data_IF_755125982743
#
_entry.id   IF_755125982743
#
_cell.length_a   1.000
_cell.length_b   1.000
_cell.length_c   1.000
_cell.angle_alpha   90.00
_cell.angle_beta   90.00
_cell.angle_gamma   90.00
#
_symmetry.space_group_name_H-M   'P 1'
#
loop_
_entity.id
_entity.type
_entity.pdbx_description
1 polymer ?
#
# COMPACT_ATOMS: atom_id res chain seq x y z
N UNK A 1 -17.38 51.72 48.99
CA UNK A 1 -18.36 50.90 47.76
C UNK A 1 -18.14 50.86 46.44
N UNK A 2 -17.22 51.69 45.89
CA UNK A 2 -16.33 51.59 44.67
C UNK A 2 -15.35 50.27 44.42
N UNK A 3 -14.57 50.03 45.80
CA UNK A 3 -13.42 48.91 45.51
C UNK A 3 -13.89 47.82 45.95
N UNK A 4 -14.77 47.01 46.46
CA UNK A 4 -15.65 45.94 46.52
C UNK A 4 -15.84 45.67 45.04
N UNK A 5 -16.97 46.52 44.60
CA UNK A 5 -17.08 46.07 43.08
C UNK A 5 -16.29 45.99 41.96
N UNK A 6 -14.95 46.37 42.04
CA UNK A 6 -14.08 46.23 41.20
C UNK A 6 -13.05 44.84 41.58
N UNK A 7 -13.18 44.68 42.83
CA UNK A 7 -12.85 43.04 43.14
C UNK A 7 -13.60 42.29 42.65
N UNK A 8 -14.76 42.25 42.80
CA UNK A 8 -16.03 41.32 42.70
C UNK A 8 -15.91 40.94 41.20
N UNK A 9 -15.78 42.08 39.87
CA UNK A 9 -15.11 42.04 39.21
C UNK A 9 -14.23 40.99 38.07
N UNK A 10 -13.04 41.71 39.04
CA UNK A 10 -11.76 40.62 37.87
C UNK A 10 -12.07 39.51 39.07
N UNK A 11 -12.69 38.75 40.00
CA UNK A 11 -12.32 37.43 40.33
C UNK A 11 -13.92 36.85 39.89
N UNK A 12 -14.95 37.52 39.23
CA UNK A 12 -15.45 36.93 37.97
C UNK A 12 -14.42 36.88 37.01
N UNK A 13 -13.79 37.76 36.13
CA UNK A 13 -13.12 37.46 35.27
C UNK A 13 -12.36 36.51 35.20
N UNK A 14 -11.43 36.35 36.42
CA UNK A 14 -10.54 35.33 36.50
C UNK A 14 -11.04 34.03 36.48
N UNK A 15 -12.21 33.36 37.40
CA UNK A 15 -12.89 32.70 37.47
C UNK A 15 -13.75 32.18 35.94
N UNK A 16 -13.95 33.38 34.95
CA UNK A 16 -14.43 33.02 33.87
C UNK A 16 -13.40 32.34 33.32
N UNK A 17 -12.07 32.98 32.76
CA UNK A 17 -10.85 32.51 32.41
C UNK A 17 -10.32 31.13 32.52
N UNK A 18 -10.37 30.94 34.34
CA UNK A 18 -10.44 29.55 34.14
C UNK A 18 -11.12 28.59 33.58
N UNK A 19 -12.14 28.88 33.82
CA UNK A 19 -13.46 27.73 33.60
C UNK A 19 -13.33 27.52 31.94
N UNK A 20 -12.83 28.83 31.15
CA UNK A 20 -12.32 28.33 29.37
C UNK A 20 -11.23 27.81 29.63
N UNK A 21 -10.05 28.35 30.09
CA UNK A 21 -9.41 27.28 30.12
C UNK A 21 -8.99 25.46 30.78
N UNK A 22 -10.34 25.57 31.28
CA UNK A 22 -10.45 23.83 32.10
C UNK A 22 -10.99 23.18 30.98
N UNK A 23 -11.97 23.98 29.47
CA UNK A 23 -12.53 23.56 28.65
C UNK A 23 -11.69 23.18 27.34
N UNK A 24 -11.07 24.50 27.18
CA UNK A 24 -9.87 24.39 25.89
C UNK A 24 -8.84 23.22 25.65
N UNK A 25 -8.36 23.41 27.48
CA UNK A 25 -7.57 22.76 27.40
C UNK A 25 -7.90 21.08 27.48
N UNK A 26 -8.17 20.39 27.67
CA UNK A 26 -9.11 18.92 27.59
C UNK A 26 -9.32 18.91 26.11
N UNK A 27 -9.92 19.68 25.71
CA UNK A 27 -10.52 19.91 23.82
C UNK A 27 -9.27 19.76 22.74
N UNK A 28 -8.42 21.03 23.44
CA UNK A 28 -6.87 20.77 22.56
C UNK A 28 -5.49 19.65 23.00
N UNK A 29 -6.30 18.88 23.87
CA UNK A 29 -5.32 17.47 24.31
C UNK A 29 -6.05 16.66 23.31
N UNK A 30 -7.64 16.00 23.38
CA UNK A 30 -8.44 15.53 22.48
C UNK A 30 -7.93 15.64 21.06
N UNK A 31 -7.36 17.34 20.47
CA UNK A 31 -7.61 17.46 19.07
C UNK A 31 -5.94 16.56 19.13
N UNK A 32 -4.76 17.13 19.79
CA UNK A 32 -3.83 16.69 19.27
C UNK A 32 -3.85 14.91 19.47
N UNK A 33 -4.55 14.69 20.34
CA UNK A 33 -4.30 13.31 20.17
C UNK A 33 -4.96 12.35 19.32
N UNK A 34 -5.97 13.02 18.76
CA UNK A 34 -6.94 12.60 17.28
C UNK A 34 -6.05 12.49 16.07
N UNK A 35 -5.46 14.30 16.33
CA UNK A 35 -3.97 14.29 14.78
C UNK A 35 -3.23 12.51 14.92
N UNK A 36 -2.84 12.63 16.33
CA UNK A 36 -1.72 11.59 16.10
C UNK A 36 -2.09 10.31 15.44
N UNK A 37 -3.46 9.85 16.09
CA UNK A 37 -4.26 8.91 15.57
C UNK A 37 -4.26 8.75 14.04
N UNK A 38 -4.65 10.04 13.58
CA UNK A 38 -4.53 10.33 12.57
C UNK A 38 -3.28 9.98 11.82
N UNK A 39 -2.41 10.49 11.87
CA UNK A 39 -0.81 10.26 11.38
C UNK A 39 -0.74 8.89 11.33
N UNK A 40 -1.11 8.17 12.74
CA UNK A 40 -0.46 6.97 12.53
C UNK A 40 -1.31 5.36 11.76
N UNK A 41 -2.72 6.30 11.28
CA UNK A 41 -3.36 5.19 10.04
C UNK A 41 -2.97 5.92 9.23
N UNK A 42 -2.76 6.62 8.88
CA UNK A 42 -1.63 7.34 7.31
C UNK A 42 -0.86 6.72 7.23
N UNK A 43 0.13 6.77 8.50
CA UNK A 43 1.55 5.97 7.98
C UNK A 43 1.26 4.48 7.89
N UNK A 44 0.44 4.04 9.27
CA UNK A 44 0.42 2.39 8.40
C UNK A 44 0.05 2.36 7.23
N UNK A 45 -1.29 2.95 6.35
CA UNK A 45 -1.56 2.96 5.41
C UNK A 45 -0.60 3.23 3.99
N UNK A 46 0.32 3.95 4.59
CA UNK A 46 1.44 3.90 3.37
C UNK A 46 2.62 3.45 3.32
N UNK A 47 2.65 2.70 4.13
CA UNK A 47 3.55 1.82 4.91
C UNK A 47 3.09 0.15 4.00
N UNK A 48 1.77 -0.09 4.30
CA UNK A 48 0.82 -1.16 4.15
C UNK A 48 0.92 -1.24 1.98
N UNK A 49 0.66 0.35 1.98
CA UNK A 49 0.93 0.13 0.07
C UNK A 49 2.49 -0.11 -0.41
N UNK A 50 3.46 0.43 0.35
CA UNK A 50 4.87 0.64 -0.14
C UNK A 50 4.90 -1.04 0.19
N UNK A 51 4.93 -1.93 0.98
CA UNK A 51 5.33 -3.15 1.38
C UNK A 51 4.37 -4.04 0.17
N UNK A 52 2.98 -3.97 -0.24
CA UNK A 52 2.31 -4.77 -1.10
C UNK A 52 2.56 -4.29 -2.58
N UNK A 53 3.33 -3.34 -2.87
CA UNK A 53 3.95 -2.94 -3.94
C UNK A 53 5.22 -3.69 -4.39
N UNK A 54 6.16 -3.24 -3.10
CA UNK A 54 7.69 -3.69 -2.97
C UNK A 54 7.14 -5.35 -3.02
N UNK A 55 6.64 -6.22 -2.53
CA UNK A 55 6.37 -7.37 -2.70
C UNK A 55 6.31 -7.89 -4.02
N UNK A 56 4.92 -7.05 -5.22
CA UNK A 56 4.86 -7.13 -6.33
C UNK A 56 6.17 -7.13 -7.65
N UNK A 57 6.66 -6.25 -6.99
CA UNK A 57 8.00 -5.69 -7.64
C UNK A 57 9.04 -6.93 -7.50
N UNK A 58 9.35 -7.49 -6.26
CA UNK A 58 10.10 -8.53 -6.20
C UNK A 58 9.60 -10.36 -6.31
N UNK A 59 8.36 -9.95 -6.69
CA UNK A 59 7.75 -11.15 -6.94
C UNK A 59 8.42 -12.20 -8.14
N UNK A 60 8.63 -13.17 -7.69
CA UNK A 60 9.54 -14.39 -8.26
C UNK A 60 8.72 -15.15 -8.90
N UNK A 61 7.81 -14.68 -10.35
CA UNK A 61 6.86 -15.53 -10.67
C UNK A 61 7.66 -17.35 -11.30
N UNK A 62 8.41 -17.40 -10.95
CA UNK A 62 8.63 -19.19 -10.90
C UNK A 62 8.70 -20.27 -9.43
N UNK A 63 9.24 -19.00 -8.54
CA UNK A 63 8.97 -19.80 -7.26
C UNK A 63 7.59 -19.46 -6.77
N UNK A 64 6.78 -18.43 -7.13
CA UNK A 64 5.47 -18.55 -6.68
C UNK A 64 4.66 -19.67 -7.51
N UNK A 65 4.97 -19.30 -8.75
CA UNK A 65 4.14 -21.18 -9.46
C UNK A 65 4.34 -22.33 -8.76
N UNK A 66 5.54 -22.64 -8.51
CA UNK A 66 6.08 -23.87 -7.30
C UNK A 66 5.65 -23.80 -5.99
N UNK A 67 5.03 -22.99 -5.41
CA UNK A 67 4.28 -22.96 -4.03
C UNK A 67 3.05 -23.14 -3.57
N UNK A 68 2.66 -24.60 -3.09
CA UNK A 68 1.76 -25.13 -2.26
C UNK A 68 0.45 -24.21 -2.33
N UNK A 69 0.71 -23.04 -1.45
CA UNK A 69 0.09 -22.04 -1.08
C UNK A 69 0.11 -20.59 -1.23
N UNK A 70 -0.08 -20.20 -2.41
CA UNK A 70 -0.12 -18.75 -3.19
C UNK A 70 -0.39 -17.79 -1.79
N UNK A 71 -1.52 -17.68 -1.19
CA UNK A 71 -1.77 -16.47 -0.04
C UNK A 71 -0.53 -16.65 0.90
N UNK A 72 -0.34 -17.47 1.35
CA UNK A 72 0.97 -17.94 2.31
C UNK A 72 2.13 -17.08 1.73
N UNK A 73 2.63 -17.12 0.47
CA UNK A 73 3.62 -17.25 0.50
C UNK A 73 3.56 -15.32 -0.67
N UNK A 74 2.41 -14.59 -1.15
CA UNK A 74 2.29 -13.41 -1.02
C UNK A 74 2.53 -12.71 0.07
N UNK A 75 1.48 -13.37 1.91
CA UNK A 75 1.73 -13.12 2.55
C UNK A 75 3.28 -12.77 3.27
N UNK A 76 3.83 -13.68 3.50
CA UNK A 76 5.72 -13.89 3.76
C UNK A 76 5.87 -12.73 2.72
N UNK A 77 6.04 -12.90 1.50
CA UNK A 77 6.62 -11.75 0.63
C UNK A 77 6.46 -10.49 1.23
N UNK A 78 4.96 -9.69 1.71
CA UNK A 78 5.01 -8.56 2.14
C UNK A 78 5.97 -8.44 3.38
N UNK A 79 5.82 -9.26 4.25
CA UNK A 79 6.55 -9.26 5.81
C UNK A 79 7.88 -9.31 5.71
N UNK A 80 8.24 -9.77 4.36
CA UNK A 80 9.56 -9.60 4.58
C UNK A 80 10.35 -8.11 3.87
N UNK A 81 9.25 -7.30 2.78
CA UNK A 81 9.75 -6.06 2.84
C UNK A 81 10.48 -5.10 3.67
N UNK A 82 10.38 -5.58 4.95
CA UNK A 82 10.78 -4.90 6.04
C UNK A 82 10.16 -3.80 7.09
N UNK A 83 9.07 -3.29 6.04
CA UNK A 83 8.22 -2.64 6.62
C UNK A 83 7.61 -3.19 7.98
N UNK A 84 7.46 -1.64 8.65
CA UNK A 84 7.04 -1.93 10.31
C UNK A 84 5.46 -2.39 10.46
N UNK A 85 5.61 -3.19 8.94
CA UNK A 85 3.55 -3.89 10.03
C UNK A 85 3.92 -4.99 10.67
N UNK A 86 2.47 -5.30 11.34
CA UNK A 86 2.44 -6.52 12.11
C UNK A 86 1.61 -7.63 11.37
N UNK A 87 2.53 -8.42 11.29
CA UNK A 87 1.92 -9.88 10.14
C UNK A 87 1.03 -10.51 10.88
N UNK A 88 0.77 -10.11 12.20
CA UNK A 88 -0.62 -10.97 12.48
C UNK A 88 -2.12 -10.43 12.50
N UNK A 89 -1.78 -8.91 12.04
CA UNK A 89 -3.04 -8.18 11.03
C UNK A 89 -3.34 -8.01 9.48
N UNK A 90 -2.24 -9.02 9.07
CA UNK A 90 -2.14 -9.40 7.74
C UNK A 90 -2.74 -10.05 7.15
N UNK A 91 -3.84 -10.49 5.97
CA UNK A 91 -4.50 -11.88 5.72
C UNK A 91 -4.70 -11.62 4.09
N UNK A 92 -4.18 -12.43 3.65
CA UNK A 92 -3.72 -12.25 1.77
C UNK A 92 -5.00 -14.15 1.72
N UNK A 93 -5.90 -13.18 1.05
CA UNK A 93 -7.18 -14.40 0.29
C UNK A 93 -7.01 -14.16 -0.86
N UNK A 94 -7.42 -15.53 -1.88
CA UNK A 94 -7.77 -15.35 -3.32
C UNK A 94 -6.35 -15.10 -4.20
N UNK A 95 -5.52 -15.23 -3.74
CA UNK A 95 -4.34 -14.69 -4.58
C UNK A 95 -4.14 -15.75 -5.83
N UNK A 96 -3.99 -15.66 -6.73
CA UNK A 96 -3.60 -15.93 -8.49
C UNK A 96 -2.99 -15.81 -9.52
N UNK A 97 -1.74 -16.77 -9.59
CA UNK A 97 -0.71 -16.37 -10.11
C UNK A 97 -1.01 -16.83 -11.98
N UNK A 98 -1.23 -16.41 -12.88
CA UNK A 98 -1.60 -16.75 -13.95
C UNK A 98 0.22 -16.28 -14.93
N UNK A 99 0.62 -17.01 -15.42
CA UNK A 99 1.72 -16.83 -16.81
C UNK A 99 1.28 -17.02 -18.14
N UNK A 100 1.44 -16.22 -18.68
CA UNK A 100 0.82 -16.08 -20.21
C UNK A 100 2.32 -15.82 -20.71
N UNK A 101 2.59 -16.34 -22.01
CA UNK A 101 3.31 -16.41 -23.00
C UNK A 101 2.96 -15.92 -24.26
N UNK A 102 3.47 -14.16 -24.62
CA UNK A 102 2.94 -13.78 -26.14
C UNK A 102 3.95 -14.24 -27.10
N UNK A 103 3.60 -14.63 -28.32
CA UNK A 103 4.70 -14.73 -29.40
C UNK A 103 4.10 -13.56 -30.60
N UNK A 104 4.90 -12.90 -30.94
CA UNK A 104 4.89 -11.98 -31.40
C UNK A 104 5.89 -11.92 -33.10
N UNK A 105 5.66 -12.40 -33.82
CA UNK A 105 6.49 -12.29 -34.98
C UNK A 105 5.91 -11.29 -36.27
N UNK A 106 7.47 -10.77 -36.79
CA UNK A 106 7.30 -9.98 -38.00
C UNK A 106 8.41 -10.17 -38.68
N UNK A 107 7.64 -10.60 -40.06
CA UNK A 107 8.99 -10.71 -41.21
C UNK A 107 8.80 -9.41 -41.93
N UNK A 108 10.51 -9.30 -42.45
CA UNK A 108 10.69 -8.15 -42.39
C UNK A 108 11.48 -8.23 -44.06
N UNK A 109 10.53 -8.28 -44.71
CA UNK A 109 11.31 -8.06 -46.28
C UNK A 109 12.38 -6.62 -46.79
N UNK A 110 13.42 -7.26 -46.80
CA UNK A 110 14.68 -6.19 -47.20
C UNK A 110 14.95 -6.58 -49.03
N UNK A 111 15.28 -5.60 -50.09
CA UNK A 111 16.50 -5.84 -51.21
C UNK A 111 17.79 -5.76 -50.74
N UNK A 112 18.99 -6.90 -50.73
CA UNK A 112 19.69 -6.53 -50.84
C UNK A 112 20.55 -5.60 -52.24
N UNK A 113 20.99 -4.86 -52.32
CA UNK A 113 22.41 -4.38 -53.58
C UNK A 113 22.39 -5.22 -54.68
N UNK A 114 22.75 -6.65 -54.04
CA UNK A 114 23.08 -7.91 -54.93
C UNK A 114 21.79 -8.71 -54.88
N UNK A 115 20.75 -8.47 -55.79
CA UNK A 115 19.71 -9.40 -56.40
C UNK A 115 19.44 -10.47 -55.40
N UNK A 116 19.49 -10.65 -54.07
CA UNK A 116 19.14 -11.42 -53.44
C UNK A 116 17.73 -11.19 -52.51
N UNK A 117 16.66 -12.08 -52.24
CA UNK A 117 15.61 -11.27 -51.46
C UNK A 117 16.44 -12.09 -50.27
N UNK A 118 16.27 -11.62 -49.06
CA UNK A 118 17.06 -11.50 -47.84
C UNK A 118 15.26 -11.52 -47.11
N UNK A 119 14.84 -12.55 -46.81
CA UNK A 119 14.11 -12.36 -45.71
C UNK A 119 14.39 -12.61 -44.35
N UNK A 120 14.16 -11.29 -44.12
CA UNK A 120 14.32 -11.16 -42.23
C UNK A 120 13.62 -11.85 -41.16
N UNK A 121 13.41 -12.43 -40.68
CA UNK A 121 12.15 -13.18 -39.39
C UNK A 121 12.99 -12.50 -37.83
N UNK A 122 11.65 -11.56 -37.84
CA UNK A 122 12.27 -10.91 -36.33
C UNK A 122 10.85 -11.94 -35.17
N UNK A 123 11.27 -12.71 -34.54
CA UNK A 123 10.58 -13.41 -33.60
C UNK A 123 10.66 -13.18 -31.95
N UNK A 124 9.59 -12.03 -31.36
CA UNK A 124 9.59 -12.03 -30.18
C UNK A 124 8.79 -13.00 -29.11
N UNK A 125 9.31 -13.61 -27.73
CA UNK A 125 8.65 -14.42 -27.33
C UNK A 125 8.36 -13.06 -25.73
N UNK A 126 7.58 -12.59 -25.65
CA UNK A 126 7.62 -12.47 -23.69
C UNK A 126 6.70 -12.98 -23.13
N UNK A 127 7.17 -13.19 -21.91
CA UNK A 127 6.32 -13.99 -21.00
C UNK A 127 5.89 -12.64 -19.76
N UNK A 128 4.66 -13.06 -19.71
CA UNK A 128 4.46 -12.54 -18.72
C UNK A 128 3.56 -13.01 -17.60
N UNK A 129 3.62 -12.39 -16.39
CA UNK A 129 2.96 -13.20 -15.13
C UNK A 129 2.11 -11.96 -14.52
N UNK A 130 1.12 -12.70 -14.68
CA UNK A 130 -0.69 -11.71 -13.77
C UNK A 130 -0.31 -12.33 -12.47
N UNK A 131 -0.64 -11.05 -11.38
CA UNK A 131 -0.71 -11.74 -10.33
C UNK A 131 -2.13 -10.90 -9.90
N UNK A 132 -3.46 -11.46 -9.27
CA UNK A 132 -4.44 -11.23 -9.02
C UNK A 132 -4.64 -11.63 -7.33
N UNK A 133 -5.65 -10.99 -6.66
CA UNK A 133 -5.71 -11.23 -5.00
C UNK A 133 -6.79 -10.29 -4.37
N UNK A 134 -5.94 -10.43 -2.64
CA UNK A 134 -6.87 -9.30 -2.19
C UNK A 134 -5.91 -9.13 -0.75
N UNK A 135 -5.63 -8.65 -0.23
CA UNK A 135 -4.83 -8.14 0.72
C UNK A 135 -5.70 -7.40 1.57
N UNK A 136 -5.91 -8.02 3.00
CA UNK A 136 -6.59 -6.95 4.20
C UNK A 136 -6.28 -7.00 5.10
N UNK A 137 -5.35 -6.11 5.61
CA UNK A 137 -4.57 -5.26 6.87
C UNK A 137 -5.69 -4.54 7.83
N UNK A 138 -5.56 -4.79 9.23
CA UNK A 138 -5.98 -4.81 10.50
C UNK A 138 -5.10 -3.45 11.44
N UNK A 139 -5.41 -2.25 10.95
CA UNK A 139 -4.89 -0.98 11.65
C UNK A 139 -5.42 -1.04 13.27
N UNK A 140 -4.25 -1.26 14.09
CA UNK A 140 -4.47 -0.98 15.34
C UNK A 140 -4.78 0.08 15.80
N UNK A 141 -5.54 0.92 16.60
CA UNK A 141 -5.13 2.31 17.04
C UNK A 141 -4.11 2.28 18.11
N UNK A 142 -3.64 3.02 18.38
CA UNK A 142 -2.52 3.64 19.43
C UNK A 142 -2.95 4.21 20.40
N UNK A 143 -4.53 4.70 20.14
CA UNK A 143 -5.44 5.08 21.92
C UNK A 143 -6.69 4.12 21.43
N UNK A 144 -7.44 4.38 22.31
CA UNK A 144 -8.47 3.73 22.53
C UNK A 144 -9.87 4.64 22.53
N UNK A 145 -10.07 5.74 21.41
CA UNK A 145 -10.40 6.67 21.63
C UNK A 145 -12.04 6.15 21.23
N UNK A 146 -12.86 7.07 21.89
CA UNK A 146 -14.78 6.72 21.92
C UNK A 146 -14.98 6.55 20.94
N UNK A 147 -15.82 5.75 20.13
CA UNK A 147 -16.43 5.97 18.45
C UNK A 147 -15.50 5.35 17.41
N UNK A 148 -14.11 5.25 17.42
CA UNK A 148 -13.50 4.84 16.79
C UNK A 148 -13.03 3.01 17.00
N UNK A 149 -13.52 2.51 15.90
CA UNK A 149 -13.18 0.77 16.10
C UNK A 149 -12.24 0.90 15.36
N UNK A 150 -11.50 -0.21 15.33
CA UNK A 150 -10.53 -0.84 14.51
C UNK A 150 -10.57 -0.50 12.96
N UNK A 151 -9.66 0.01 12.27
CA UNK A 151 -9.59 0.39 10.60
C UNK A 151 -9.21 -0.80 10.04
N UNK A 152 -10.15 -1.54 9.16
CA UNK A 152 -9.52 -2.41 7.71
C UNK A 152 -8.95 -1.36 6.72
N UNK A 153 -8.22 -1.88 6.36
CA UNK A 153 -7.46 -1.83 4.87
C UNK A 153 -7.51 -3.08 3.83
N UNK A 154 -8.36 -2.79 2.59
CA UNK A 154 -8.31 -3.53 1.42
C UNK A 154 -8.15 -3.49 0.76
N UNK A 155 -6.61 -4.08 -0.29
CA UNK A 155 -6.41 -3.70 -1.42
C UNK A 155 -6.78 -5.14 -1.95
N UNK A 156 -6.40 -4.72 -3.54
CA UNK A 156 -7.15 -5.78 -4.36
C UNK A 156 -5.73 -5.51 -5.18
N UNK A 157 -5.23 -6.37 -5.14
CA UNK A 157 -3.79 -7.44 -5.85
C UNK A 157 -4.68 -7.60 -7.54
N UNK A 158 -3.81 -6.48 -8.70
CA UNK A 158 -4.15 -6.63 -10.03
C UNK A 158 -2.88 -6.13 -10.48
N UNK A 159 -1.59 -6.97 -11.03
CA UNK A 159 -0.42 -6.48 -12.09
C UNK A 159 0.07 -7.26 -12.19
N UNK A 160 0.99 -6.81 -13.58
CA UNK A 160 0.92 -7.76 -14.65
C UNK A 160 2.56 -7.60 -14.75
N UNK A 161 3.34 -8.34 -14.63
CA UNK A 161 5.28 -8.31 -14.38
C UNK A 161 5.42 -9.33 -15.80
N UNK A 162 6.20 -8.59 -16.29
CA UNK A 162 7.06 -8.91 -17.52
C UNK A 162 8.29 -10.10 -16.99
N UNK A 163 8.36 -11.34 -17.30
CA UNK A 163 9.19 -12.49 -16.86
C UNK A 163 10.58 -12.68 -17.67
N UNK A 164 10.37 -12.78 -18.84
CA UNK A 164 11.00 -13.03 -20.08
C UNK A 164 11.08 -12.41 -21.27
N UNK A 165 11.70 -12.25 -21.83
CA UNK A 165 11.53 -11.57 -23.38
C UNK A 165 12.58 -12.37 -24.35
N UNK A 166 12.44 -12.67 -25.03
CA UNK A 166 13.46 -13.28 -26.35
C UNK A 166 13.13 -12.75 -27.36
N UNK A 167 14.25 -12.34 -27.95
CA UNK A 167 14.10 -11.78 -29.36
C UNK A 167 15.43 -12.65 -30.44
N UNK A 168 14.55 -13.24 -31.26
CA UNK A 168 15.39 -13.37 -32.60
C UNK A 168 15.23 -12.97 -33.55
N UNK A 169 16.68 -12.95 -34.34
CA UNK A 169 16.92 -12.64 -35.28
C UNK A 169 17.51 -13.63 -36.86
N UNK A 170 16.58 -13.90 -37.43
CA UNK A 170 16.98 -14.93 -38.28
C UNK A 170 17.07 -14.55 -39.75
#
# INVERSE_FOLDING_TARGET
MRSIRSRIHAVVEQGSVAVEYAIFFPLVVVLVLFLIQLSWVGFQSATFDYATRTMVLNLDPDRATEAPDLDAFVADGIVQTQAPLDAAQLTVSHANLNVDVKHDEKETGGRDDKTLYKIERVSREATYAHLSGTVTYHIGLLLPLPGFSEITLVKALDSVLLVNSVFEVS
#
